data_IF_854757639149
#
_entry.id   IF_854757639149
#
_cell.length_a   1.000
_cell.length_b   1.000
_cell.length_c   1.000
_cell.angle_alpha   90.00
_cell.angle_beta   90.00
_cell.angle_gamma   90.00
#
_symmetry.space_group_name_H-M   'P 1'
#
loop_
_entity.id
_entity.type
_entity.pdbx_description
1 polymer ?
#
# COMPACT_ATOMS: atom_id res chain seq x y z
N UNK A 1 20.77 -9.52 -3.16
CA UNK A 1 21.49 -8.25 -4.09
C UNK A 1 21.80 -8.76 -5.67
N UNK A 2 22.42 -9.80 -5.84
CA UNK A 2 22.41 -10.17 -7.20
C UNK A 2 21.53 -10.13 -8.03
N UNK A 3 20.02 -10.61 -7.68
CA UNK A 3 18.68 -10.73 -8.82
C UNK A 3 18.38 -9.20 -9.64
N UNK A 4 18.48 -8.11 -8.18
CA UNK A 4 18.24 -7.07 -8.67
C UNK A 4 19.44 -6.70 -9.65
N UNK A 5 20.53 -6.63 -9.31
CA UNK A 5 21.45 -6.10 -10.65
C UNK A 5 21.59 -7.05 -11.63
N UNK A 6 21.33 -8.24 -12.12
CA UNK A 6 21.02 -9.37 -12.90
C UNK A 6 19.61 -8.55 -13.65
N UNK A 7 19.10 -8.19 -13.23
CA UNK A 7 17.78 -7.99 -13.83
C UNK A 7 17.93 -6.77 -14.57
N UNK A 8 18.58 -5.49 -14.02
CA UNK A 8 18.65 -4.08 -14.10
C UNK A 8 19.21 -4.66 -15.44
N UNK A 9 20.91 -4.93 -14.78
CA UNK A 9 21.83 -5.89 -16.20
C UNK A 9 21.19 -5.69 -17.93
N UNK A 10 19.88 -7.13 -17.34
CA UNK A 10 19.52 -7.61 -18.30
C UNK A 10 18.71 -6.79 -19.27
N UNK A 11 17.97 -5.71 -18.66
CA UNK A 11 17.14 -4.57 -19.08
C UNK A 11 17.76 -4.11 -19.73
N UNK A 12 18.94 -3.59 -19.42
CA UNK A 12 20.25 -2.29 -19.86
C UNK A 12 20.48 -3.07 -21.07
N UNK A 13 21.09 -4.57 -21.32
CA UNK A 13 20.96 -5.22 -22.50
C UNK A 13 20.44 -5.34 -23.61
N UNK A 14 19.12 -5.26 -22.69
CA UNK A 14 17.68 -5.21 -24.26
C UNK A 14 17.46 -3.97 -24.81
N UNK A 15 17.26 -2.56 -24.02
CA UNK A 15 17.56 -1.54 -24.88
C UNK A 15 18.43 -1.64 -25.72
N UNK A 16 19.76 -1.73 -25.30
CA UNK A 16 21.15 -1.70 -26.48
C UNK A 16 20.64 -2.78 -27.47
N UNK A 17 20.40 -3.72 -27.20
CA UNK A 17 19.50 -4.50 -28.52
C UNK A 17 20.36 -5.82 -28.46
N UNK A 18 21.43 -5.58 -27.19
CA UNK A 18 22.27 -7.06 -27.46
C UNK A 18 21.60 -8.25 -26.99
N UNK A 19 20.00 -7.89 -26.20
CA UNK A 19 19.25 -8.97 -26.08
C UNK A 19 17.77 -8.93 -26.58
N UNK A 20 17.69 -9.63 -27.51
CA UNK A 20 15.93 -9.08 -28.40
C UNK A 20 14.94 -9.99 -28.01
N UNK A 21 14.95 -11.35 -26.95
CA UNK A 21 13.69 -11.81 -26.52
C UNK A 21 13.31 -11.44 -25.23
N UNK A 22 12.31 -10.71 -25.38
CA UNK A 22 11.55 -10.07 -24.40
C UNK A 22 10.84 -10.85 -23.44
N UNK A 23 10.74 -12.66 -24.20
CA UNK A 23 10.11 -13.50 -23.33
C UNK A 23 10.85 -13.76 -22.16
N UNK A 24 12.47 -13.51 -22.08
CA UNK A 24 12.83 -13.77 -20.81
C UNK A 24 12.20 -13.15 -19.76
N UNK A 25 12.43 -11.69 -19.84
CA UNK A 25 11.50 -11.16 -18.97
C UNK A 25 10.14 -11.68 -18.56
N UNK A 26 9.34 -12.13 -19.31
CA UNK A 26 7.95 -12.77 -19.41
C UNK A 26 8.39 -13.64 -18.28
N UNK A 27 9.00 -14.91 -18.40
CA UNK A 27 9.57 -15.77 -17.91
C UNK A 27 9.83 -15.43 -16.24
N UNK A 28 10.89 -14.59 -16.03
CA UNK A 28 11.17 -13.76 -14.91
C UNK A 28 9.93 -13.03 -13.82
N UNK A 29 9.01 -12.50 -14.61
CA UNK A 29 8.34 -11.75 -13.88
C UNK A 29 7.08 -13.16 -13.49
N UNK A 30 6.74 -13.99 -14.12
CA UNK A 30 6.01 -14.91 -13.57
C UNK A 30 6.71 -15.99 -12.50
N UNK A 31 7.82 -16.22 -12.93
CA UNK A 31 8.71 -16.58 -11.65
C UNK A 31 8.30 -15.44 -10.44
N UNK A 32 8.60 -14.24 -9.98
CA UNK A 32 8.31 -13.43 -9.02
C UNK A 32 7.25 -12.99 -8.84
N UNK A 33 5.81 -13.28 -9.56
CA UNK A 33 4.80 -13.50 -9.71
C UNK A 33 4.40 -14.68 -8.97
N UNK A 34 4.84 -15.44 -8.71
CA UNK A 34 4.49 -17.30 -8.10
C UNK A 34 3.89 -17.00 -6.87
N UNK A 35 2.70 -16.97 -6.49
CA UNK A 35 1.70 -17.40 -5.10
C UNK A 35 2.47 -18.04 -4.53
N UNK A 36 3.17 -19.14 -4.71
CA UNK A 36 3.33 -19.81 -3.57
C UNK A 36 4.87 -18.90 -2.71
N UNK A 37 5.42 -17.90 -3.09
CA UNK A 37 6.25 -17.74 -2.35
C UNK A 37 5.93 -16.42 -1.41
N UNK A 38 4.24 -16.22 -1.33
CA UNK A 38 3.60 -15.52 -0.89
C UNK A 38 3.42 -16.19 0.73
N UNK A 39 3.82 -17.08 0.76
CA UNK A 39 4.15 -17.44 2.35
C UNK A 39 5.02 -16.99 3.21
N UNK A 40 6.02 -17.48 2.12
CA UNK A 40 7.74 -16.65 3.00
C UNK A 40 8.05 -15.41 2.88
N UNK A 41 7.84 -14.28 4.30
CA UNK A 41 8.19 -13.32 3.83
C UNK A 41 8.82 -12.39 3.52
N UNK A 42 10.25 -12.83 3.63
CA UNK A 42 11.70 -12.74 3.42
C UNK A 42 11.36 -12.40 1.68
N UNK A 43 10.82 -13.35 0.83
CA UNK A 43 10.85 -13.80 -0.34
C UNK A 43 9.87 -12.93 -0.89
N UNK A 44 8.89 -12.61 0.02
CA UNK A 44 7.64 -11.75 -0.88
C UNK A 44 8.39 -10.08 -0.75
N UNK A 45 8.52 -9.88 0.32
CA UNK A 45 9.45 -8.23 0.11
C UNK A 45 10.45 -8.32 -1.06
N UNK A 46 11.29 -9.33 -0.81
CA UNK A 46 12.49 -9.08 -2.24
C UNK A 46 11.67 -9.10 -3.78
N UNK A 47 10.55 -9.94 -3.99
CA UNK A 47 9.92 -9.83 -4.90
C UNK A 47 9.41 -8.65 -5.06
N UNK A 48 8.28 -8.25 -4.06
CA UNK A 48 7.86 -6.63 -4.55
C UNK A 48 9.01 -5.70 -4.60
N UNK A 49 10.13 -5.86 -4.15
CA UNK A 49 11.12 -4.80 -4.67
C UNK A 49 11.58 -4.80 -5.79
N UNK A 50 11.80 -6.11 -6.33
CA UNK A 50 12.17 -6.70 -8.02
C UNK A 50 11.24 -6.05 -8.83
N UNK A 51 10.00 -6.68 -8.59
CA UNK A 51 8.61 -5.99 -9.41
C UNK A 51 8.81 -4.77 -9.39
N UNK A 52 8.83 -3.63 -8.43
CA UNK A 52 8.70 -2.21 -8.19
C UNK A 52 10.00 -1.63 -9.15
N UNK A 53 10.93 -2.29 -9.10
CA UNK A 53 12.30 -2.15 -9.87
C UNK A 53 12.06 -1.88 -11.51
N UNK A 54 11.75 -3.29 -11.43
CA UNK A 54 11.15 -4.03 -13.10
C UNK A 54 9.92 -2.81 -13.70
N UNK A 55 9.09 -2.59 -12.78
CA UNK A 55 7.89 -1.83 -13.15
C UNK A 55 8.74 0.09 -13.41
N UNK A 56 9.57 0.44 -12.16
CA UNK A 56 10.16 1.35 -12.45
C UNK A 56 10.56 1.81 -14.15
N UNK A 57 11.51 0.88 -14.33
CA UNK A 57 12.52 1.11 -15.49
C UNK A 57 12.24 0.28 -16.61
N UNK A 58 11.07 -0.20 -16.48
CA UNK A 58 10.39 -1.28 -17.58
C UNK A 58 9.36 -0.75 -18.49
N UNK A 59 8.57 0.40 -17.74
CA UNK A 59 7.69 1.42 -18.20
C UNK A 59 7.37 0.43 -19.95
N UNK A 60 7.91 0.79 -20.67
CA UNK A 60 7.56 0.24 -21.78
C UNK A 60 7.24 -1.44 -22.44
N UNK A 61 7.89 -1.98 -21.06
CA UNK A 61 7.27 -3.57 -21.25
C UNK A 61 6.06 -3.44 -20.61
N UNK A 62 4.56 -2.46 -19.80
CA UNK A 62 4.23 -2.12 -19.72
C UNK A 62 3.14 -0.71 -20.10
N UNK A 63 3.85 -0.98 -21.66
CA UNK A 63 3.13 0.08 -22.39
C UNK A 63 2.77 1.60 -21.75
N UNK A 64 3.20 2.00 -20.77
CA UNK A 64 3.52 3.75 -19.74
C UNK A 64 4.36 4.15 -20.15
N UNK A 65 4.33 5.43 -20.54
CA UNK A 65 4.63 6.14 -21.02
C UNK A 65 5.11 8.05 -19.91
N UNK A 66 6.03 7.98 -19.72
CA UNK A 66 6.21 9.24 -18.90
C UNK A 66 5.65 10.47 -19.67
N UNK A 67 4.74 11.14 -18.93
CA UNK A 67 3.94 11.97 -19.30
C UNK A 67 5.40 13.16 -19.75
N UNK A 68 5.70 13.81 -20.78
CA UNK A 68 6.61 14.58 -20.87
C UNK A 68 7.72 14.41 -21.11
N UNK A 69 7.97 13.10 -21.42
CA UNK A 69 9.28 12.65 -22.11
C UNK A 69 8.98 12.41 -23.59
N UNK A 70 9.88 12.88 -24.78
CA UNK A 70 9.71 12.67 -25.93
C UNK A 70 10.35 11.32 -26.22
N UNK A 71 9.25 10.63 -26.64
CA UNK A 71 9.12 9.21 -27.33
C UNK A 71 9.88 9.07 -28.29
N UNK A 72 11.33 8.48 -28.29
CA UNK A 72 12.00 8.75 -29.51
C UNK A 72 11.09 7.35 -29.74
N UNK A 73 10.21 7.58 -30.90
CA UNK A 73 9.28 6.17 -31.24
C UNK A 73 10.10 5.31 -31.96
N UNK A 74 11.51 5.78 -32.81
CA UNK A 74 12.14 5.18 -33.31
C UNK A 74 13.00 4.18 -32.79
N UNK A 75 13.70 5.01 -31.82
CA UNK A 75 14.16 3.70 -30.44
C UNK A 75 13.36 2.81 -30.18
N UNK A 76 12.28 2.89 -29.45
CA UNK A 76 10.95 1.87 -29.11
C UNK A 76 10.73 1.28 -30.55
N UNK A 77 10.51 1.39 -31.88
CA UNK A 77 10.55 0.91 -32.83
C UNK A 77 11.19 -0.63 -32.97
N UNK A 78 12.24 0.04 -32.35
CA UNK A 78 13.30 -1.29 -32.45
C UNK A 78 13.10 -2.04 -31.73
N UNK A 79 12.51 -2.13 -30.55
CA UNK A 79 12.42 -2.89 -29.22
C UNK A 79 11.31 -3.95 -29.79
N UNK A 80 11.25 -4.92 -29.69
CA UNK A 80 10.46 -6.19 -30.25
C UNK A 80 9.57 -6.74 -29.00
N UNK A 81 9.11 -5.98 -28.56
CA UNK A 81 7.83 -6.35 -27.68
C UNK A 81 6.34 -6.15 -27.94
N UNK A 82 5.96 -7.88 -28.17
CA UNK A 82 4.57 -7.70 -28.74
C UNK A 82 3.23 -7.22 -27.35
N UNK A 83 2.34 -6.83 -28.02
CA UNK A 83 1.16 -6.81 -27.86
C UNK A 83 0.79 -7.67 -26.65
N UNK A 84 0.85 -9.23 -26.68
CA UNK A 84 0.38 -10.23 -25.83
C UNK A 84 1.52 -10.15 -25.21
N UNK A 85 2.85 -10.03 -25.03
CA UNK A 85 3.63 -9.90 -24.04
C UNK A 85 3.88 -8.96 -23.22
N UNK A 86 3.29 -7.54 -23.56
CA UNK A 86 2.76 -6.59 -22.99
C UNK A 86 1.79 -6.89 -22.03
N UNK A 87 0.61 -7.67 -22.54
CA UNK A 87 -0.87 -7.64 -21.40
C UNK A 87 -0.09 -8.96 -20.94
N UNK A 88 0.69 -9.77 -20.74
CA UNK A 88 1.08 -10.86 -19.80
C UNK A 88 2.07 -9.80 -18.48
N UNK A 89 2.72 -9.06 -19.53
CA UNK A 89 3.19 -8.53 -18.14
C UNK A 89 1.91 -7.38 -17.12
N UNK A 90 0.83 -7.08 -17.50
CA UNK A 90 0.43 -6.63 -16.62
C UNK A 90 -0.71 -7.50 -16.23
N UNK A 91 -0.75 -8.65 -16.90
CA UNK A 91 -2.02 -9.35 -16.15
C UNK A 91 -1.19 -9.98 -14.67
N UNK A 92 0.12 -10.55 -15.10
CA UNK A 92 1.37 -10.81 -13.79
C UNK A 92 1.41 -9.83 -12.94
N UNK A 93 1.70 -8.61 -12.75
CA UNK A 93 1.77 -7.68 -12.26
C UNK A 93 0.65 -7.45 -11.18
N UNK A 94 -0.46 -7.36 -12.32
CA UNK A 94 -1.81 -6.69 -11.82
C UNK A 94 -2.58 -7.80 -10.81
N UNK A 95 -2.34 -9.40 -11.33
CA UNK A 95 -2.53 -10.32 -10.30
C UNK A 95 -1.89 -10.34 -9.00
N UNK A 96 -0.28 -10.12 -9.00
CA UNK A 96 0.54 -10.47 -8.06
C UNK A 96 -0.24 -9.11 -7.02
N UNK A 97 0.11 -7.99 -7.45
CA UNK A 97 -0.77 -6.28 -6.79
C UNK A 97 -1.81 -7.15 -6.22
N UNK A 98 -2.88 -7.50 -6.40
CA UNK A 98 -4.25 -8.15 -5.99
C UNK A 98 -3.78 -9.43 -5.03
N UNK A 99 -3.20 -9.63 -5.49
CA UNK A 99 -2.42 -10.84 -4.62
C UNK A 99 -1.92 -10.84 -2.87
N UNK A 100 -0.75 -9.90 -2.93
CA UNK A 100 0.09 -8.95 -2.06
C UNK A 100 -1.26 -7.70 -1.01
N UNK A 101 -1.82 -7.21 -1.80
CA UNK A 101 -3.33 -6.68 -0.81
C UNK A 101 -4.19 -7.29 -0.07
N UNK A 102 -4.42 -8.64 -0.76
CA UNK A 102 -5.16 -9.26 0.36
C UNK A 102 -4.33 -9.74 1.52
N UNK A 103 -2.96 -10.22 1.11
CA UNK A 103 -2.06 -10.43 2.17
C UNK A 103 -1.93 -9.41 3.23
N UNK A 104 -2.10 -7.83 2.73
CA UNK A 104 -1.51 -6.67 3.81
C UNK A 104 -2.61 -6.48 4.32
N UNK A 105 -4.42 -6.77 3.88
CA UNK A 105 -5.34 -7.05 4.53
C UNK A 105 -5.27 -7.91 5.98
N UNK A 106 -5.19 -9.17 5.59
CA UNK A 106 -4.84 -10.38 6.34
C UNK A 106 -4.00 -9.84 7.36
N UNK A 107 -3.05 -9.39 7.24
CA UNK A 107 -1.99 -8.86 8.28
C UNK A 107 -2.13 -7.68 9.17
N UNK A 108 -3.17 -6.82 8.49
CA UNK A 108 -3.57 -5.78 8.99
C UNK A 108 -5.07 -5.66 10.27
N UNK A 109 -6.18 -7.12 9.47
CA UNK A 109 -6.71 -7.53 10.61
C UNK A 109 -5.93 -8.31 11.78
N UNK A 110 -4.56 -9.13 11.64
CA UNK A 110 -4.01 -9.57 12.68
C UNK A 110 -3.80 -8.87 13.67
N UNK A 111 -2.77 -7.61 12.97
CA UNK A 111 -2.29 -6.67 13.87
C UNK A 111 -3.98 -5.79 14.57
N UNK A 112 -5.06 -6.00 14.14
CA UNK A 112 -6.13 -5.11 14.72
C UNK A 112 -6.95 -6.40 16.21
N UNK A 113 -6.96 -7.28 15.64
CA UNK A 113 -6.71 -8.48 16.48
C UNK A 113 -6.24 -8.69 17.85
N UNK A 114 -4.54 -8.12 17.72
CA UNK A 114 -3.94 -8.65 18.91
C UNK A 114 -3.91 -7.27 19.62
N UNK A 115 -4.22 -5.45 18.95
CA UNK A 115 -4.61 -4.76 19.65
C UNK A 115 -5.80 -4.77 20.73
N UNK A 116 -6.30 -5.36 20.10
CA UNK A 116 -7.89 -5.68 21.03
C UNK A 116 -7.87 -6.68 22.29
N UNK A 117 -6.74 -7.60 21.87
CA UNK A 117 -6.66 -8.51 22.80
C UNK A 117 -5.44 -8.08 23.70
N UNK A 118 -4.81 -7.10 23.64
CA UNK A 118 -3.41 -6.45 24.46
C UNK A 118 -4.45 -5.46 25.95
N UNK A 119 -5.24 -4.93 24.50
CA UNK A 119 -6.05 -3.90 25.51
C UNK A 119 -6.71 -4.54 26.70
N UNK A 120 -7.70 -5.85 26.37
CA UNK A 120 -7.78 -6.58 27.73
C UNK A 120 -7.01 -6.67 28.52
N UNK A 121 -5.81 -7.37 28.13
CA UNK A 121 -5.24 -7.96 28.86
C UNK A 121 -5.01 -6.48 30.18
N UNK A 122 -4.51 -5.25 29.10
CA UNK A 122 -3.85 -4.25 29.65
C UNK A 122 -4.99 -3.87 31.23
N UNK A 123 -6.24 -3.71 30.54
CA UNK A 123 -7.57 -3.41 31.25
C UNK A 123 -7.66 -4.51 32.72
N UNK A 124 -7.41 -5.62 32.38
CA UNK A 124 -8.04 -6.45 33.65
C UNK A 124 -6.56 -6.96 34.27
N UNK A 125 -5.40 -6.96 33.78
CA UNK A 125 -4.22 -6.79 34.65
C UNK A 125 -3.19 -5.72 35.20
N UNK A 126 -3.39 -4.92 34.76
CA UNK A 126 -2.81 -3.21 34.55
C UNK A 126 -0.95 -3.08 33.81
N UNK A 127 -0.85 -4.34 33.14
CA UNK A 127 0.60 -4.21 33.01
C UNK A 127 -0.19 -5.55 31.40
N UNK A 128 0.92 -5.31 30.46
CA UNK A 128 1.33 -6.09 29.47
C UNK A 128 2.75 -6.81 29.43
N UNK A 129 2.72 -8.61 29.26
CA UNK A 129 3.83 -9.49 29.23
C UNK A 129 4.87 -9.09 28.02
N UNK A 130 6.28 -9.16 28.60
CA UNK A 130 7.44 -8.76 27.76
C UNK A 130 6.94 -9.71 26.50
N UNK A 131 6.68 -10.86 26.49
CA UNK A 131 6.26 -11.64 25.05
C UNK A 131 5.11 -10.86 24.45
N UNK A 132 4.23 -10.50 24.97
CA UNK A 132 2.69 -9.93 24.01
C UNK A 132 3.20 -8.30 23.60
N UNK A 133 4.05 -7.72 24.04
CA UNK A 133 5.07 -6.08 23.33
C UNK A 133 5.72 -6.49 22.37
N UNK A 134 6.75 -7.72 22.36
CA UNK A 134 7.33 -8.13 21.33
C UNK A 134 7.25 -8.84 20.35
N UNK A 135 5.79 -9.46 20.78
CA UNK A 135 4.77 -10.22 19.67
C UNK A 135 4.37 -9.09 18.74
N UNK A 136 4.14 -8.45 19.34
CA UNK A 136 3.08 -6.86 18.92
C UNK A 136 4.01 -5.57 17.62
N UNK A 137 5.05 -5.78 18.23
CA UNK A 137 5.45 -4.98 17.59
C UNK A 137 6.62 -5.64 16.75
N UNK A 138 6.83 -6.87 16.67
CA UNK A 138 7.36 -7.94 15.80
C UNK A 138 5.93 -7.77 14.54
N UNK A 139 4.79 -7.75 14.74
CA UNK A 139 3.54 -8.09 13.80
C UNK A 139 3.51 -6.61 13.43
N UNK A 140 3.49 -5.35 13.81
CA UNK A 140 3.75 -3.97 13.60
C UNK A 140 4.69 -4.06 12.35
N UNK A 141 5.96 -3.74 13.03
CA UNK A 141 6.98 -3.54 12.12
C UNK A 141 7.07 -4.62 10.74
N UNK A 142 5.95 -5.68 11.16
CA UNK A 142 6.21 -6.80 9.47
C UNK A 142 4.86 -6.06 8.88
N UNK A 143 3.59 -5.50 9.09
CA UNK A 143 3.03 -5.00 8.94
C UNK A 143 3.52 -3.79 7.90
N UNK A 144 3.98 -3.04 8.59
CA UNK A 144 4.56 -1.13 8.41
C UNK A 144 5.63 -1.53 7.05
N UNK A 145 6.73 -2.73 6.67
CA UNK A 145 7.04 -3.50 6.05
C UNK A 145 6.56 -3.31 4.47
N UNK A 146 5.43 -4.80 4.74
CA UNK A 146 4.70 -4.91 3.69
C UNK A 146 3.97 -3.84 3.12
N UNK A 147 3.31 -3.37 3.74
CA UNK A 147 2.85 -1.61 3.48
C UNK A 147 3.60 -0.85 2.56
N UNK A 148 4.27 -0.74 2.90
CA UNK A 148 5.85 0.29 2.15
C UNK A 148 6.12 -0.52 0.79
N UNK A 149 6.26 -1.89 0.74
CA UNK A 149 6.59 -2.78 -0.50
C UNK A 149 4.94 -2.64 -1.40
N UNK A 150 4.07 -3.35 -0.79
CA UNK A 150 2.97 -3.17 -1.86
C UNK A 150 2.53 -1.32 -2.63
N UNK A 151 2.53 -0.47 -1.64
CA UNK A 151 2.53 0.62 -1.88
C UNK A 151 3.79 1.07 -3.28
N UNK A 152 4.41 1.14 -2.85
CA UNK A 152 5.75 1.16 -3.95
C UNK A 152 5.50 0.68 -5.48
N UNK A 153 5.00 -0.74 -5.12
CA UNK A 153 4.81 -1.42 -6.12
C UNK A 153 3.58 -0.88 -7.07
N UNK A 154 2.61 -0.36 -6.20
CA UNK A 154 1.58 0.48 -6.63
C UNK A 154 1.71 1.44 -7.56
N UNK A 155 2.60 2.63 -6.68
CA UNK A 155 3.02 4.07 -7.62
C UNK A 155 3.74 3.46 -8.72
N UNK A 156 4.93 2.24 -8.97
CA UNK A 156 5.14 1.73 -9.96
C UNK A 156 4.57 1.45 -11.03
N UNK A 157 3.20 1.05 -10.77
CA UNK A 157 2.15 0.73 -11.62
C UNK A 157 1.12 1.44 -12.29
N UNK A 158 1.28 2.78 -11.59
CA UNK A 158 0.21 3.83 -11.32
C UNK A 158 -1.18 3.59 -10.98
N UNK A 159 -1.21 2.57 -10.09
CA UNK A 159 -2.31 2.27 -9.35
C UNK A 159 -2.71 3.17 -8.02
N UNK A 160 -3.53 2.97 -7.43
CA UNK A 160 -4.15 3.40 -6.23
C UNK A 160 -3.41 2.73 -5.39
N UNK A 161 -2.97 3.19 -4.43
CA UNK A 161 -2.15 2.67 -3.40
C UNK A 161 -3.64 1.70 -2.79
N UNK A 162 -3.23 0.80 -1.51
CA UNK A 162 -4.07 -0.40 -0.99
C UNK A 162 -4.51 0.43 -0.26
N UNK A 163 -6.10 0.49 0.09
CA UNK A 163 -7.21 1.39 0.81
C UNK A 163 -7.57 -0.02 1.83
N UNK A 164 -7.34 0.48 3.37
CA UNK A 164 -7.10 -0.37 4.02
C UNK A 164 -8.78 -0.31 4.53
N UNK A 165 -9.59 -1.22 5.28
CA UNK A 165 -10.78 -1.30 5.58
C UNK A 165 -11.35 -0.05 6.33
N UNK A 166 -12.33 0.00 6.36
CA UNK A 166 -12.79 1.16 7.91
C UNK A 166 -12.80 0.30 8.58
N UNK A 167 -12.14 0.90 9.56
CA UNK A 167 -12.73 0.15 11.35
C UNK A 167 -13.97 0.50 11.49
N UNK A 168 -14.73 -0.87 11.39
CA UNK A 168 -16.32 0.12 11.62
C UNK A 168 -16.21 0.50 13.57
N UNK A 169 -15.39 0.71 14.08
CA UNK A 169 -15.32 1.62 15.49
C UNK A 169 -14.77 2.76 15.27
N UNK A 170 -14.46 3.61 14.37
CA UNK A 170 -14.42 4.65 14.33
C UNK A 170 -15.54 5.36 13.27
N UNK A 171 -16.27 5.89 14.66
CA UNK A 171 -17.32 6.79 14.16
C UNK A 171 -16.27 8.11 13.16
N UNK A 172 -16.31 7.18 11.98
CA UNK A 172 -16.01 8.64 10.54
C UNK A 172 -17.51 9.84 11.02
N UNK A 173 -17.04 10.88 11.13
CA UNK A 173 -17.39 11.88 10.99
C UNK A 173 -17.23 11.93 10.40
N UNK A 174 -18.20 11.69 8.73
CA UNK A 174 -18.26 12.57 7.83
C UNK A 174 -18.50 13.87 7.77
N UNK A 175 -17.75 14.86 7.68
CA UNK A 175 -18.29 16.54 7.11
C UNK A 175 -18.73 16.34 6.04
N UNK A 176 -19.80 16.47 5.55
CA UNK A 176 -20.67 16.70 3.96
C UNK A 176 -21.31 15.72 3.26
N UNK A 177 -22.32 15.63 3.11
CA UNK A 177 -23.33 16.13 2.16
C UNK A 177 -24.75 15.64 2.30
N UNK A 178 -25.14 16.29 1.90
CA UNK A 178 -26.48 16.30 2.59
C UNK A 178 -27.82 15.24 1.94
N UNK A 179 -28.30 14.18 2.37
CA UNK A 179 -29.30 14.08 1.99
C UNK A 179 -30.21 13.49 3.13
N UNK A 180 -31.31 14.63 2.42
CA UNK A 180 -32.77 14.60 3.43
C UNK A 180 -33.10 12.73 3.10
N UNK A 181 -33.54 12.27 4.48
CA UNK A 181 -34.72 11.01 4.14
C UNK A 181 -34.80 10.81 5.82
N UNK A 182 -36.18 10.98 5.87
CA UNK A 182 -36.90 10.49 7.19
C UNK A 182 -36.75 9.11 7.11
N UNK A 183 -36.68 8.23 8.69
CA UNK A 183 -37.45 7.61 9.46
C UNK A 183 -37.50 7.42 10.72
N UNK A 184 -38.00 7.52 11.86
CA UNK A 184 -38.37 6.68 12.85
C UNK A 184 -37.36 6.70 13.79
N UNK A 185 -37.76 7.05 15.29
CA UNK A 185 -38.04 6.47 16.29
C UNK A 185 -37.03 5.96 17.04
N UNK A 186 -36.52 6.55 17.95
CA UNK A 186 -35.80 6.22 19.08
C UNK A 186 -34.90 7.13 19.90
N UNK A 187 -35.87 7.58 20.91
CA UNK A 187 -35.09 8.90 21.50
C UNK A 187 -34.18 8.08 22.50
N UNK A 188 -32.60 8.12 21.64
CA UNK A 188 -31.15 7.66 22.42
C UNK A 188 -31.22 9.36 22.93
N UNK A 189 -31.27 9.72 24.39
CA UNK A 189 -30.66 10.93 24.74
C UNK A 189 -29.16 10.99 24.75
N UNK A 190 -28.47 11.88 23.61
CA UNK A 190 -27.56 11.98 23.43
C UNK A 190 -26.30 12.10 24.30
N UNK A 191 -25.11 10.87 24.64
CA UNK A 191 -24.49 11.19 25.71
C UNK A 191 -23.66 12.56 25.49
N UNK A 192 -23.12 13.34 26.28
CA UNK A 192 -22.50 14.45 26.17
C UNK A 192 -20.85 14.03 25.77
N UNK A 193 -21.10 14.57 24.48
CA UNK A 193 -19.53 14.45 24.38
C UNK A 193 -18.35 15.00 25.25
N UNK A 194 -18.40 15.88 26.02
CA UNK A 194 -17.87 16.12 26.74
C UNK A 194 -18.31 16.05 28.10
N UNK A 195 -17.50 15.35 29.13
CA UNK A 195 -17.43 15.06 30.37
C UNK A 195 -17.76 16.67 31.31
N UNK A 196 -16.91 17.57 30.90
CA UNK A 196 -17.40 18.46 31.58
C UNK A 196 -17.29 19.95 30.50
N UNK A 197 -17.86 21.40 31.10
CA UNK A 197 -17.60 22.57 29.93
C UNK A 197 -16.78 22.90 29.92
N UNK A 198 -15.84 22.92 31.08
CA UNK A 198 -14.08 24.06 31.09
C UNK A 198 -13.11 22.91 29.84
N UNK A 199 -13.43 21.75 29.88
CA UNK A 199 -12.85 20.65 28.56
C UNK A 199 -13.23 21.15 27.02
N UNK A 200 -14.44 20.99 27.50
CA UNK A 200 -15.65 21.98 25.57
C UNK A 200 -14.68 22.61 25.21
N UNK A 201 -14.72 24.12 26.37
CA UNK A 201 -14.50 25.51 25.97
C UNK A 201 -12.71 25.88 25.53
N UNK A 202 -12.14 25.11 25.80
CA UNK A 202 -10.67 24.29 25.73
C UNK A 202 -10.58 24.62 24.06
N UNK A 203 -11.35 23.09 23.53
CA UNK A 203 -10.95 22.75 22.26
C UNK A 203 -12.09 23.63 21.24
N UNK A 204 -13.18 24.09 22.04
CA UNK A 204 -14.13 24.66 20.84
C UNK A 204 -13.54 26.67 20.85
N UNK A 205 -12.87 27.16 22.03
CA UNK A 205 -12.47 28.36 21.81
C UNK A 205 -10.73 28.72 21.03
N UNK A 206 -10.93 28.50 19.49
CA UNK A 206 -9.73 28.53 18.67
C UNK A 206 -9.51 30.06 19.50
N UNK A 207 -8.12 30.45 20.29
CA UNK A 207 -7.40 31.80 20.31
C UNK A 207 -7.43 32.42 18.78
N UNK A 208 -8.05 34.07 18.88
CA UNK A 208 -8.27 34.77 17.62
C UNK A 208 -6.89 35.11 17.25
N UNK A 209 -6.58 34.15 16.20
CA UNK A 209 -4.80 34.38 15.52
C UNK A 209 -4.70 36.12 14.83
N UNK A 210 -6.04 36.90 14.82
CA UNK A 210 -6.00 37.90 14.20
C UNK A 210 -5.09 39.57 15.14
N UNK A 211 -4.15 39.09 16.84
CA UNK A 211 -3.46 39.56 16.90
C UNK A 211 -2.09 38.81 17.43
N UNK A 212 -1.77 38.72 16.28
CA UNK A 212 -0.13 38.52 16.42
C UNK A 212 0.76 39.12 14.94
N UNK A 213 0.28 40.46 14.74
CA UNK A 213 1.44 40.98 13.95
C UNK A 213 0.62 42.67 13.98
N UNK A 214 1.21 43.25 15.30
CA UNK A 214 1.63 44.25 15.64
C UNK A 214 2.88 44.30 16.62
N UNK A 215 4.10 45.09 16.24
CA UNK A 215 5.17 44.75 16.42
C UNK A 215 6.69 44.24 16.64
#
# INVERSE_FOLDING_TARGET
>A
MKKRSTLKLLMELYFVGVVEDASIFVNIIKDFTGLEQLKDRDATQTNLSLLTSFARQGRFFLGMHQPGQEVDEEFYKGLNVTVEQKKQFKKALHSYYDAVTELLQAEHSSLRLMELDNAKILNARGELSEDNVTAYEKLRKSYDHLFRGVSSLAEALDMQPPLMPEDGHTTRVTSGADTESTTSGKESVPEPIWDDDDTRTFYESLPDLRFVWVV
#
